data_IF_358131526698
#
_entry.id   IF_358131526698
#
_cell.length_a   1.000
_cell.length_b   1.000
_cell.length_c   1.000
_cell.angle_alpha   90.00
_cell.angle_beta   90.00
_cell.angle_gamma   90.00
#
_symmetry.space_group_name_H-M   'P 1'
#
loop_
_entity.id
_entity.type
_entity.pdbx_description
1 polymer ?
#
# COMPACT_ATOMS: atom_id res chain seq x y z
N UNK A 1 -0.06 -19.13 -14.15
CA UNK A 1 0.74 -19.43 -15.68
C UNK A 1 1.51 -20.50 -16.14
N UNK A 2 2.79 -20.75 -15.30
CA UNK A 2 3.41 -22.11 -15.39
C UNK A 2 2.72 -23.24 -15.10
N UNK A 3 2.05 -23.45 -14.30
CA UNK A 3 1.26 -24.59 -14.17
C UNK A 3 0.02 -25.08 -15.34
N UNK A 4 -0.35 -23.75 -16.10
CA UNK A 4 -1.29 -24.08 -17.30
C UNK A 4 -0.62 -24.04 -18.36
N UNK A 5 0.86 -24.10 -18.53
CA UNK A 5 2.08 -24.38 -19.70
C UNK A 5 2.59 -25.81 -19.11
N UNK A 6 2.60 -26.54 -18.05
CA UNK A 6 2.85 -27.92 -17.64
C UNK A 6 1.73 -28.41 -18.25
N UNK A 7 0.81 -28.56 -17.98
CA UNK A 7 -0.82 -28.91 -18.15
C UNK A 7 -0.85 -28.87 -19.48
N UNK A 8 -1.00 -27.96 -20.33
CA UNK A 8 -0.91 -28.19 -21.65
C UNK A 8 0.62 -29.13 -22.33
N UNK A 9 2.01 -28.90 -21.73
CA UNK A 9 2.49 -29.77 -21.97
C UNK A 9 2.44 -31.53 -21.40
N UNK A 10 1.77 -31.66 -20.72
CA UNK A 10 1.48 -32.88 -19.89
C UNK A 10 0.07 -33.81 -20.72
N UNK A 11 -0.48 -32.81 -21.47
CA UNK A 11 -1.31 -33.54 -22.73
C UNK A 11 -0.76 -33.23 -24.02
N UNK A 12 0.37 -32.62 -24.50
CA UNK A 12 1.12 -33.02 -25.55
C UNK A 12 1.71 -34.27 -25.18
N UNK A 13 1.90 -34.43 -23.78
CA UNK A 13 3.07 -36.01 -23.65
C UNK A 13 2.39 -37.21 -23.40
N UNK A 14 1.01 -37.01 -23.45
CA UNK A 14 0.03 -37.75 -23.25
C UNK A 14 -0.52 -38.71 -24.69
N UNK A 15 -0.61 -37.23 -25.17
CA UNK A 15 -1.30 -37.75 -26.13
C UNK A 15 -0.56 -38.42 -27.46
N UNK A 16 1.33 -37.80 -27.44
CA UNK A 16 1.89 -39.18 -28.08
C UNK A 16 2.10 -40.05 -28.17
N UNK A 17 1.51 -40.77 -26.17
CA UNK A 17 1.54 -41.96 -26.17
C UNK A 17 0.16 -42.93 -26.42
N UNK A 18 -0.47 -42.24 -26.89
CA UNK A 18 -1.83 -43.28 -27.56
C UNK A 18 -1.58 -43.94 -28.29
N UNK A 19 -0.87 -44.86 -28.32
CA UNK A 19 -1.50 -46.01 -29.90
C UNK A 19 -3.03 -45.93 -30.34
N UNK A 20 -2.90 -45.97 -31.07
CA UNK A 20 -4.08 -46.19 -32.24
C UNK A 20 -4.66 -47.68 -32.18
N UNK A 21 -5.68 -47.26 -32.03
CA UNK A 21 -6.56 -48.84 -31.75
C UNK A 21 -6.16 -49.54 -33.23
N UNK A 22 -6.39 -48.83 -34.45
CA UNK A 22 -5.99 -49.46 -35.37
C UNK A 22 -5.00 -50.23 -35.51
N UNK A 23 -3.27 -49.57 -34.95
CA UNK A 23 -2.26 -50.91 -34.80
C UNK A 23 -2.36 -51.88 -33.90
N UNK A 24 -3.72 -52.21 -33.31
CA UNK A 24 -3.46 -53.01 -32.62
C UNK A 24 -4.70 -54.48 -33.15
N UNK A 25 -5.81 -53.82 -33.53
CA UNK A 25 -7.18 -54.39 -34.83
C UNK A 25 -6.36 -54.54 -36.09
N UNK A 26 -5.71 -53.88 -36.73
CA UNK A 26 -6.02 -53.62 -38.08
C UNK A 26 -4.70 -55.05 -38.56
N UNK A 27 -3.85 -55.73 -38.07
CA UNK A 27 -3.23 -56.81 -38.18
C UNK A 27 -4.31 -58.39 -38.28
N UNK A 28 -5.44 -57.78 -38.00
CA UNK A 28 -6.29 -58.73 -37.79
C UNK A 28 -7.48 -58.54 -39.45
N UNK A 29 -7.65 -57.52 -39.90
CA UNK A 29 -8.29 -56.87 -40.46
C UNK A 29 -7.85 -56.47 -42.01
N UNK A 30 -8.13 -56.84 -43.39
CA UNK A 30 -7.20 -56.43 -44.40
C UNK A 30 -8.05 -56.05 -45.45
N UNK A 31 -8.27 -54.19 -44.89
CA UNK A 31 -8.82 -53.13 -44.74
C UNK A 31 -7.48 -52.12 -44.94
N UNK A 32 -7.73 -51.19 -46.12
CA UNK A 32 -6.44 -50.26 -46.02
C UNK A 32 -6.10 -49.62 -44.74
N UNK A 33 -5.37 -49.32 -44.43
CA UNK A 33 -4.34 -49.03 -43.22
C UNK A 33 -4.81 -47.64 -43.13
N UNK A 34 -5.86 -47.06 -42.81
CA UNK A 34 -6.13 -45.49 -42.17
C UNK A 34 -5.82 -44.86 -40.86
N UNK A 35 -4.92 -45.25 -40.42
CA UNK A 35 -4.19 -45.09 -39.16
C UNK A 35 -4.38 -43.65 -38.99
N UNK A 36 -4.85 -42.85 -37.98
CA UNK A 36 -3.92 -41.63 -37.57
C UNK A 36 -3.03 -42.29 -36.49
N UNK A 37 -1.59 -42.18 -37.01
CA UNK A 37 -0.86 -41.70 -36.45
C UNK A 37 -1.01 -40.58 -35.10
N UNK A 38 -0.21 -41.08 -34.18
CA UNK A 38 0.49 -39.83 -33.02
C UNK A 38 1.25 -39.23 -33.38
N UNK A 39 0.70 -37.82 -33.43
CA UNK A 39 1.31 -36.85 -33.90
C UNK A 39 2.80 -36.77 -32.65
N UNK A 40 3.75 -36.95 -33.08
CA UNK A 40 5.55 -37.18 -31.67
C UNK A 40 5.41 -35.59 -31.92
N UNK A 41 5.86 -35.03 -30.79
CA UNK A 41 6.17 -33.74 -30.15
C UNK A 41 7.31 -32.96 -30.69
N UNK A 42 8.21 -33.97 -32.33
CA UNK A 42 9.41 -33.15 -32.66
C UNK A 42 8.62 -33.07 -34.15
N UNK A 43 7.17 -33.28 -34.48
CA UNK A 43 6.74 -32.99 -35.59
C UNK A 43 6.39 -30.92 -35.77
N UNK A 44 6.46 -30.70 -36.99
CA UNK A 44 6.23 -28.92 -36.96
C UNK A 44 4.45 -28.75 -36.56
N UNK A 45 3.59 -29.45 -36.73
CA UNK A 45 2.47 -29.19 -36.20
C UNK A 45 2.15 -29.54 -34.47
N UNK A 46 2.95 -30.28 -33.85
CA UNK A 46 2.96 -29.97 -32.43
C UNK A 46 3.54 -28.92 -32.05
N UNK A 47 4.93 -29.05 -32.45
CA UNK A 47 5.67 -27.63 -31.74
C UNK A 47 4.68 -26.21 -32.47
N UNK A 48 3.95 -26.07 -33.54
CA UNK A 48 3.10 -24.90 -33.88
C UNK A 48 2.13 -24.90 -33.43
N UNK A 49 1.80 -26.14 -32.82
CA UNK A 49 0.42 -25.97 -31.66
C UNK A 49 1.10 -25.59 -30.35
N UNK A 50 1.92 -25.72 -29.41
CA UNK A 50 2.78 -25.09 -28.47
C UNK A 50 2.94 -23.75 -28.54
N UNK A 51 3.21 -23.59 -29.55
CA UNK A 51 3.46 -22.03 -30.08
C UNK A 51 2.44 -21.04 -30.12
N UNK A 52 1.39 -21.82 -30.30
CA UNK A 52 -0.03 -21.03 -30.57
C UNK A 52 -0.42 -20.48 -28.84
N UNK A 53 -0.48 -21.99 -28.41
CA UNK A 53 -0.95 -22.04 -26.84
C UNK A 53 -0.33 -20.90 -25.94
N UNK A 54 1.49 -20.93 -26.23
CA UNK A 54 2.03 -19.64 -25.68
C UNK A 54 1.59 -18.43 -25.83
N UNK A 55 1.48 -17.89 -27.56
CA UNK A 55 1.19 -16.97 -27.36
C UNK A 55 -0.55 -16.52 -27.11
N UNK A 56 -1.25 -17.52 -27.09
CA UNK A 56 -2.59 -17.32 -26.09
C UNK A 56 -2.37 -16.86 -25.00
N UNK A 57 -1.75 -17.69 -24.29
CA UNK A 57 -1.55 -17.29 -22.91
C UNK A 57 -0.61 -15.98 -22.74
N UNK A 58 0.51 -15.72 -23.31
CA UNK A 58 1.07 -13.97 -23.30
C UNK A 58 0.04 -13.79 -23.61
N UNK A 59 -0.96 -13.40 -24.82
CA UNK A 59 -2.13 -12.47 -25.24
C UNK A 59 -3.11 -12.44 -23.59
N UNK A 60 -3.21 -13.53 -22.80
CA UNK A 60 -4.28 -13.60 -22.03
C UNK A 60 -3.59 -13.21 -20.65
N UNK A 61 -2.33 -12.99 -21.02
CA UNK A 61 -1.89 -11.95 -19.74
C UNK A 61 -1.38 -10.77 -19.88
N UNK A 62 -1.76 -9.57 -20.74
CA UNK A 62 -1.96 -8.11 -21.26
C UNK A 62 -3.04 -7.48 -19.99
N UNK A 63 -4.23 -7.93 -19.84
CA UNK A 63 -5.31 -7.65 -18.98
C UNK A 63 -4.73 -7.89 -17.72
N UNK A 64 -3.96 -9.08 -16.93
CA UNK A 64 -3.76 -8.57 -15.78
C UNK A 64 -3.01 -7.97 -15.65
N UNK A 65 -1.57 -7.40 -15.97
CA UNK A 65 -0.34 -7.35 -16.00
C UNK A 65 -0.67 -5.54 -16.14
N UNK A 66 -1.99 -5.52 -16.97
CA UNK A 66 -1.83 -3.85 -17.04
C UNK A 66 -3.24 -3.84 -15.70
N UNK A 67 -3.85 -4.55 -15.13
CA UNK A 67 -4.65 -4.38 -13.94
C UNK A 67 -3.64 -4.21 -12.71
N UNK A 68 -2.06 -5.23 -12.76
CA UNK A 68 -1.39 -4.75 -12.07
C UNK A 68 -0.62 -3.27 -11.87
N UNK A 69 -0.27 -2.85 -12.72
CA UNK A 69 0.25 -1.39 -13.06
C UNK A 69 -0.97 -0.62 -12.85
N UNK A 70 -2.34 -0.46 -12.73
CA UNK A 70 -2.93 0.58 -11.87
C UNK A 70 -2.93 0.23 -10.38
N UNK A 71 -2.57 -0.59 -9.92
CA UNK A 71 -1.75 -0.53 -8.21
C UNK A 71 -0.78 -0.60 -7.97
N UNK A 72 0.44 -0.04 -9.33
CA UNK A 72 1.53 0.26 -8.76
C UNK A 72 1.93 1.48 -8.06
N UNK A 73 0.63 2.62 -8.29
CA UNK A 73 0.89 3.80 -7.89
C UNK A 73 0.95 3.73 -6.33
N UNK A 74 -0.13 2.60 -6.06
CA UNK A 74 -0.11 2.52 -4.22
C UNK A 74 0.94 1.98 -4.01
N UNK A 75 2.04 1.45 -4.27
CA UNK A 75 2.77 0.82 -4.10
C UNK A 75 3.90 0.93 -2.67
N UNK A 76 3.78 2.60 -2.86
CA UNK A 76 4.24 3.10 -1.59
C UNK A 76 4.33 2.92 -0.21
N UNK A 77 2.70 2.35 -0.48
CA UNK A 77 1.57 2.35 1.04
C UNK A 77 2.26 0.77 1.54
N UNK A 78 2.66 0.36 0.86
CA UNK A 78 3.21 -1.08 1.14
C UNK A 78 4.39 -1.25 1.07
N UNK A 79 5.40 -0.54 0.45
CA UNK A 79 7.10 -0.39 0.61
C UNK A 79 7.53 0.50 2.19
N UNK A 80 6.67 1.44 2.32
CA UNK A 80 7.31 2.48 3.45
C UNK A 80 6.59 1.60 4.53
N UNK A 81 7.86 1.36 5.81
CA UNK A 81 7.38 0.65 7.08
C UNK A 81 6.83 2.34 8.05
N UNK A 82 5.84 1.90 8.58
CA UNK A 82 5.33 3.24 9.39
C UNK A 82 5.99 4.21 10.26
N UNK A 83 6.84 3.70 10.98
CA UNK A 83 7.52 4.06 11.46
C UNK A 83 8.68 5.37 10.30
N UNK A 84 8.75 4.66 9.67
CA UNK A 84 9.95 5.38 9.03
C UNK A 84 9.11 6.62 8.31
N UNK A 85 8.07 6.29 8.00
CA UNK A 85 7.24 7.31 7.61
C UNK A 85 7.08 8.64 8.18
N UNK A 86 6.61 8.34 9.26
CA UNK A 86 6.65 9.37 10.69
C UNK A 86 7.64 9.34 11.34
N UNK A 87 9.21 9.33 11.58
CA UNK A 87 10.53 10.00 11.58
C UNK A 87 10.79 11.08 10.45
N UNK A 88 10.86 10.31 9.13
CA UNK A 88 10.79 11.31 8.13
C UNK A 88 9.45 12.73 8.14
N UNK A 89 8.43 12.45 8.32
CA UNK A 89 7.27 13.16 8.53
C UNK A 89 7.82 14.45 9.82
N UNK A 90 8.02 14.09 10.82
CA UNK A 90 8.33 14.66 12.36
C UNK A 90 9.89 14.99 11.79
N UNK A 91 10.46 14.65 10.86
CA UNK A 91 11.87 15.96 10.67
C UNK A 91 11.43 16.97 10.18
N UNK A 92 10.48 17.33 9.50
CA UNK A 92 9.95 18.48 8.88
C UNK A 92 9.27 19.34 9.34
N UNK A 93 9.20 19.24 10.63
CA UNK A 93 8.49 20.45 11.69
C UNK A 93 7.43 20.37 10.86
N UNK A 94 6.27 19.74 10.81
CA UNK A 94 4.91 20.16 9.95
C UNK A 94 4.33 20.70 10.72
N UNK A 95 3.61 21.59 10.18
CA UNK A 95 2.71 22.87 10.19
C UNK A 95 0.96 21.62 10.19
N UNK A 96 -0.01 21.93 10.72
CA UNK A 96 -1.31 21.68 10.99
C UNK A 96 -1.74 21.77 9.74
N UNK A 97 -1.61 22.25 8.80
CA UNK A 97 -2.21 22.22 7.29
C UNK A 97 -1.35 21.16 6.50
N UNK A 98 0.05 20.89 7.32
CA UNK A 98 0.59 19.73 6.23
C UNK A 98 -0.04 18.58 6.68
N UNK A 99 -0.39 18.34 8.15
CA UNK A 99 -0.79 17.47 8.55
C UNK A 99 -2.45 17.14 8.03
N UNK A 100 -3.03 17.87 7.55
CA UNK A 100 -4.23 17.96 6.75
C UNK A 100 -4.57 17.57 5.41
N UNK A 101 -3.12 17.80 4.63
CA UNK A 101 -3.10 17.86 3.54
C UNK A 101 -2.53 16.36 3.01
N UNK A 102 -1.93 15.71 4.26
CA UNK A 102 -1.44 14.50 3.82
C UNK A 102 -2.24 12.96 4.31
N UNK A 103 -3.25 13.30 5.20
CA UNK A 103 -4.20 12.72 5.94
C UNK A 103 -5.02 12.90 4.46
N UNK A 104 -5.58 14.21 4.07
CA UNK A 104 -6.82 14.06 2.80
C UNK A 104 -5.77 13.25 1.56
N UNK A 105 -4.39 13.32 1.43
CA UNK A 105 -3.83 12.75 0.44
C UNK A 105 -4.23 10.78 0.46
N UNK A 106 -4.02 10.42 1.84
CA UNK A 106 -4.31 9.38 2.02
C UNK A 106 -5.69 8.58 2.11
N UNK A 107 -6.68 9.90 2.40
CA UNK A 107 -8.00 9.28 2.14
C UNK A 107 -8.26 9.57 0.79
N UNK A 108 -8.15 10.11 -0.17
CA UNK A 108 -8.51 10.11 -1.83
C UNK A 108 -7.58 8.98 -2.07
N UNK A 109 -6.60 8.32 -1.35
CA UNK A 109 -5.83 7.44 -2.61
C UNK A 109 -6.62 5.70 -1.73
N UNK A 110 -7.29 5.90 -0.42
CA UNK A 110 -8.42 4.98 -0.20
C UNK A 110 -9.34 4.42 -1.31
N UNK A 111 -9.83 5.97 -1.12
CA UNK A 111 -11.19 6.33 -2.47
C UNK A 111 -10.66 5.70 -3.86
N UNK A 112 -9.28 5.88 -3.95
CA UNK A 112 -9.43 5.76 -5.35
C UNK A 112 -9.15 4.03 -5.63
N UNK A 113 -8.24 3.63 -4.67
CA UNK A 113 -8.34 1.89 -4.72
C UNK A 113 -9.15 1.19 -4.40
N UNK A 114 -10.55 1.83 -3.87
CA UNK A 114 -11.91 1.34 -3.27
C UNK A 114 -12.81 0.95 -5.02
N UNK A 115 -12.11 2.07 -5.67
CA UNK A 115 -12.86 2.91 -7.18
C UNK A 115 -12.10 1.73 -8.59
N UNK A 116 -10.76 1.37 -7.86
CA UNK A 116 -10.19 1.53 -9.23
C UNK A 116 -10.73 0.20 -10.43
N UNK A 117 -11.16 -0.60 -9.32
CA UNK A 117 -11.50 -1.95 -10.48
C UNK A 117 -12.74 -2.66 -8.85
N UNK A 118 -13.49 -3.98 -10.08
CA UNK A 118 -14.63 -4.70 -9.28
C UNK A 118 -13.36 -5.81 -8.78
N UNK A 119 -13.83 -6.38 -7.48
CA UNK A 119 -13.09 -7.32 -6.68
C UNK A 119 -13.11 -8.80 -7.26
N UNK A 120 -13.66 -8.98 -8.33
CA UNK A 120 -13.19 -9.65 -9.29
C UNK A 120 -13.30 -9.42 -10.93
N UNK A 121 -11.88 -9.39 -11.41
CA UNK A 121 -11.94 -8.92 -13.00
C UNK A 121 -11.89 -10.65 -13.25
N UNK A 122 -12.34 -10.96 -14.43
CA UNK A 122 -12.48 -11.78 -15.50
C UNK A 122 -12.02 -11.19 -16.71
N UNK A 123 -11.39 -12.68 -17.51
CA UNK A 123 -10.54 -12.28 -18.10
C UNK A 123 -10.81 -13.40 -18.86
N UNK A 124 -10.71 -13.40 -20.43
CA UNK A 124 -11.27 -14.50 -20.94
C UNK A 124 -10.40 -16.35 -20.77
N UNK A 125 -9.56 -16.14 -20.17
CA UNK A 125 -8.63 -17.30 -19.67
C UNK A 125 -8.46 -17.18 -18.06
N UNK A 126 -8.70 -15.95 -17.31
CA UNK A 126 -7.93 -15.84 -16.08
C UNK A 126 -9.15 -14.53 -15.39
N UNK A 127 -9.25 -15.35 -14.20
CA UNK A 127 -9.95 -14.19 -12.80
C UNK A 127 -9.05 -13.91 -11.88
N UNK A 128 -9.19 -13.03 -11.71
CA UNK A 128 -8.35 -12.14 -10.91
C UNK A 128 -9.08 -11.60 -9.77
N UNK A 129 -8.64 -12.10 -8.57
CA UNK A 129 -9.52 -10.93 -7.70
C UNK A 129 -8.44 -10.39 -6.98
N UNK A 130 -8.90 -9.60 -6.84
CA UNK A 130 -8.13 -8.04 -6.19
C UNK A 130 -8.50 -7.88 -4.65
N UNK A 131 -9.67 -7.91 -4.45
CA UNK A 131 -10.36 -7.89 -2.96
C UNK A 131 -9.09 -7.91 -1.62
N UNK A 132 -8.12 -9.07 -1.81
CA UNK A 132 -6.93 -8.96 -0.29
C UNK A 132 -6.14 -7.79 -0.75
N UNK A 133 -5.50 -7.22 -2.27
CA UNK A 133 -5.22 -6.67 -2.35
C UNK A 133 -5.48 -5.15 -2.48
N UNK A 134 -7.09 -5.07 -2.37
CA UNK A 134 -7.32 -3.48 -1.94
C UNK A 134 -7.78 -3.85 -0.65
N UNK A 135 -7.75 -4.71 0.22
CA UNK A 135 -7.80 -4.47 2.13
C UNK A 135 -6.32 -4.09 2.25
N UNK A 136 -5.30 -4.72 1.96
CA UNK A 136 -4.29 -4.54 2.27
C UNK A 136 -3.46 -3.34 2.42
N UNK A 137 -3.79 -2.89 0.78
CA UNK A 137 -3.71 -1.73 0.71
C UNK A 137 -4.08 -0.30 1.54
N UNK A 138 -5.62 -0.44 1.52
CA UNK A 138 -6.50 0.31 2.13
C UNK A 138 -6.32 -0.05 3.94
N UNK A 139 -5.90 -1.56 4.06
CA UNK A 139 -5.15 -1.34 5.64
C UNK A 139 -4.10 0.06 6.13
N UNK A 140 -3.07 -0.16 5.17
CA UNK A 140 -1.57 0.12 4.93
C UNK A 140 -1.96 1.56 5.33
N UNK A 141 -2.79 2.24 4.44
CA UNK A 141 -3.26 3.48 4.23
C UNK A 141 -3.45 4.05 5.59
N UNK A 142 -4.42 3.39 6.59
CA UNK A 142 -5.20 3.35 7.58
C UNK A 142 -4.00 3.44 9.11
N UNK A 143 -3.20 2.63 8.27
CA UNK A 143 -2.05 2.60 9.58
C UNK A 143 -1.45 3.81 9.58
N UNK A 144 -0.98 3.82 8.43
CA UNK A 144 -0.21 5.47 7.93
C UNK A 144 -1.03 6.54 9.13
N UNK A 145 -1.93 6.81 8.32
CA UNK A 145 -3.32 7.96 8.67
C UNK A 145 -3.51 8.10 10.15
N UNK A 146 -3.73 6.77 11.11
CA UNK A 146 -3.38 6.89 12.26
C UNK A 146 -2.45 7.01 12.90
N UNK A 147 -1.03 6.61 12.36
CA UNK A 147 0.34 7.31 13.09
C UNK A 147 0.96 8.62 12.68
N UNK A 148 0.01 8.99 12.08
CA UNK A 148 0.09 10.16 11.70
C UNK A 148 -0.73 11.14 12.40
N UNK A 149 -1.73 11.02 12.75
CA UNK A 149 -2.99 11.75 13.95
C UNK A 149 -2.23 11.15 15.50
N UNK A 150 -1.19 9.88 15.96
CA UNK A 150 -0.70 10.01 17.11
C UNK A 150 0.33 11.24 17.34
N UNK A 151 1.36 11.25 16.31
CA UNK A 151 2.08 12.23 16.05
C UNK A 151 1.43 13.26 15.99
N UNK A 152 0.12 14.00 15.37
CA UNK A 152 0.34 15.06 16.03
C UNK A 152 -0.32 15.16 17.35
N UNK A 153 -1.42 14.23 17.90
CA UNK A 153 -1.31 14.34 19.44
C UNK A 153 -0.70 14.60 20.83
N UNK A 154 0.47 13.89 20.21
CA UNK A 154 1.58 13.69 20.91
C UNK A 154 2.11 14.88 21.33
N UNK A 155 2.57 15.82 19.76
CA UNK A 155 2.86 17.53 19.78
C UNK A 155 2.45 18.19 19.93
N UNK A 156 0.93 17.87 20.12
CA UNK A 156 -0.17 19.30 20.81
C UNK A 156 -0.11 18.70 22.39
N UNK A 157 0.37 17.78 23.16
CA UNK A 157 -0.20 17.09 24.02
C UNK A 157 1.53 17.77 24.62
N UNK A 158 2.91 17.43 24.04
CA UNK A 158 3.95 18.02 24.59
C UNK A 158 3.84 19.69 24.59
N UNK A 159 2.80 20.25 23.17
CA UNK A 159 2.96 21.81 23.32
C UNK A 159 2.47 22.12 24.68
N UNK A 160 1.10 21.79 25.04
CA UNK A 160 0.01 22.28 25.91
C UNK A 160 0.73 21.30 27.38
N UNK A 161 2.10 20.84 27.25
CA UNK A 161 2.40 20.65 28.72
C UNK A 161 3.46 21.92 29.03
N UNK A 162 4.30 21.81 27.62
CA UNK A 162 5.17 23.83 28.00
C UNK A 162 4.45 24.52 28.44
N UNK A 163 3.13 24.73 27.91
CA UNK A 163 2.49 25.93 27.68
C UNK A 163 2.14 25.72 29.26
N UNK A 164 1.45 24.76 29.99
CA UNK A 164 1.43 24.49 31.39
C UNK A 164 2.44 24.96 32.35
N UNK A 165 3.43 24.43 32.48
CA UNK A 165 4.81 24.54 32.40
C UNK A 165 5.23 25.65 32.92
N UNK A 166 4.90 26.65 31.81
CA UNK A 166 5.31 28.11 32.14
C UNK A 166 4.34 29.17 32.38
N UNK A 167 3.14 28.47 32.38
CA UNK A 167 2.44 29.18 33.21
C UNK A 167 2.49 29.36 34.77
N UNK A 168 2.55 27.68 35.02
CA UNK A 168 2.93 27.59 36.40
C UNK A 168 3.91 28.70 36.91
N UNK A 169 5.04 28.07 36.20
CA UNK A 169 6.41 28.99 36.62
C UNK A 169 5.90 30.71 36.69
N UNK A 170 5.64 30.95 35.80
CA UNK A 170 4.78 32.39 36.33
C UNK A 170 4.19 32.70 37.15
N UNK A 171 3.42 32.16 37.63
CA UNK A 171 2.80 32.11 38.88
C UNK A 171 3.31 31.96 39.99
N UNK A 172 4.14 30.82 40.37
CA UNK A 172 5.26 30.84 41.06
C UNK A 172 6.06 31.58 41.43
N UNK A 173 6.33 32.47 40.37
CA UNK A 173 7.06 33.62 40.76
C UNK A 173 6.48 35.21 41.05
N UNK A 174 5.20 35.20 40.74
CA UNK A 174 4.18 36.09 40.81
C UNK A 174 3.77 35.90 42.48
N UNK A 175 3.50 34.60 42.95
CA UNK A 175 3.26 34.04 44.41
C UNK A 175 4.40 34.53 45.70
N UNK A 176 5.63 34.94 45.38
CA UNK A 176 6.96 34.75 46.28
C UNK A 176 6.28 36.43 46.85
N UNK A 177 6.08 36.24 47.92
CA UNK A 177 6.34 37.44 48.76
C UNK A 177 7.76 37.99 49.03
N UNK A 178 8.20 39.29 48.63
CA UNK A 178 9.33 40.22 48.75
C UNK A 178 9.60 40.17 50.33
N UNK A 179 10.75 39.74 50.49
CA UNK A 179 11.28 40.19 52.29
C UNK A 179 12.05 41.12 51.96
N UNK A 180 12.50 41.65 51.56
CA UNK A 180 13.29 43.26 51.67
C UNK A 180 12.58 44.13 49.56
N UNK A 181 13.50 45.54 50.24
CA UNK A 181 12.65 46.42 49.22
C UNK A 181 13.58 46.19 47.80
N UNK A 182 14.79 45.53 47.41
CA UNK A 182 15.06 45.63 46.26
C UNK A 182 14.58 43.81 45.48
N UNK A 183 13.63 42.92 46.09
CA UNK A 183 13.11 41.84 46.11
C UNK A 183 12.05 42.22 45.35
N UNK A 184 10.83 43.11 45.99
CA UNK A 184 10.12 43.76 45.70
C UNK A 184 10.19 44.90 44.12
N UNK A 185 10.78 45.47 43.94
CA UNK A 185 11.40 46.01 42.67
C UNK A 185 11.82 45.40 41.56
N UNK A 186 12.52 44.02 41.92
CA UNK A 186 12.87 42.83 41.19
C UNK A 186 11.07 42.06 40.60
N UNK A 187 10.83 41.76 41.48
CA UNK A 187 9.03 40.80 41.39
C UNK A 187 8.06 41.94 40.64
N UNK A 188 8.15 43.24 40.79
CA UNK A 188 7.41 44.44 39.90
C UNK A 188 7.87 44.58 38.64
N UNK A 189 9.43 44.27 38.49
CA UNK A 189 9.54 44.38 37.02
C UNK A 189 9.25 43.00 36.22
N UNK A 190 9.15 41.87 36.42
CA UNK A 190 8.46 40.81 36.61
C UNK A 190 7.70 40.70 36.03
N UNK A 191 6.71 41.35 36.91
CA UNK A 191 5.12 41.39 36.51
C UNK A 191 4.79 42.26 35.47
N UNK A 192 5.71 43.59 35.87
CA UNK A 192 5.21 44.38 34.22
C UNK A 192 5.41 43.59 33.40
N UNK A 193 6.90 42.56 32.81
CA UNK A 193 7.08 41.95 31.76
C UNK A 193 6.21 40.59 31.21
N UNK A 194 5.30 40.26 32.33
CA UNK A 194 3.91 39.35 32.09
C UNK A 194 3.37 38.90 31.13
N UNK A 195 2.83 40.47 30.89
CA UNK A 195 1.76 40.71 29.76
C UNK A 195 2.68 40.00 28.18
N UNK A 196 3.78 40.44 28.27
CA UNK A 196 4.18 40.28 27.03
C UNK A 196 4.20 38.82 26.72
N UNK A 197 4.88 38.06 27.72
CA UNK A 197 5.47 36.72 27.89
C UNK A 197 3.97 35.87 27.84
N UNK A 198 2.64 36.21 28.23
CA UNK A 198 1.48 35.81 28.05
C UNK A 198 0.86 35.90 26.65
N UNK A 199 0.93 36.70 26.29
CA UNK A 199 0.61 36.99 24.99
C UNK A 199 1.48 36.62 23.44
N UNK A 200 2.93 36.35 24.45
CA UNK A 200 3.81 35.28 23.39
C UNK A 200 3.21 34.14 23.46
N UNK A 201 2.92 33.15 24.89
CA UNK A 201 2.44 32.03 24.86
C UNK A 201 0.99 31.78 24.30
N UNK A 202 0.15 33.02 24.13
CA UNK A 202 -1.34 32.79 23.33
C UNK A 202 -0.89 32.71 21.97
N UNK A 203 0.09 33.46 21.92
CA UNK A 203 0.34 33.35 19.80
C UNK A 203 1.04 31.65 19.70
N UNK A 204 1.66 31.09 21.27
CA UNK A 204 1.70 29.88 20.83
C UNK A 204 0.75 28.67 20.51
N UNK A 205 0.14 28.83 21.69
CA UNK A 205 -1.38 28.11 21.92
C UNK A 205 -2.36 28.11 20.60
N UNK A 206 -2.42 29.26 19.67
CA UNK A 206 -3.21 29.24 18.82
C UNK A 206 -2.59 28.75 17.32
N UNK A 207 -1.26 28.38 17.42
CA UNK A 207 -0.60 27.59 16.48
C UNK A 207 -0.45 26.15 16.59
N UNK A 208 -0.85 25.80 17.40
CA UNK A 208 -1.13 24.34 17.73
C UNK A 208 -2.55 24.02 17.22
#
# INVERSE_FOLDING_TARGET
VEVVQTTYADIFRTTADVCGVGDKLFPLLNVGVYNLKAVPQSEAIAKNGQRTIDNVLERNLVGPRALKELYDDFGYIVALEVEDFVEQFAVTSPTLDHYNTEMQRLFDDIEKIKTRSLNEVAFEMIKVETYEAKASLIRGANELASALMKLLGKTANEQTVLVNETYEEIFQQIQVTPSNPEELVELKKYCDSCPEKVDELNVQFNHI
#
